data_IF_054511091110
#
_entry.id   IF_054511091110
#
_cell.length_a   1.000
_cell.length_b   1.000
_cell.length_c   1.000
_cell.angle_alpha   90.00
_cell.angle_beta   90.00
_cell.angle_gamma   90.00
#
_symmetry.space_group_name_H-M   'P 1'
#
loop_
_entity.id
_entity.type
_entity.pdbx_description
1 polymer ?
#
# COMPACT_ATOMS: atom_id res chain seq x y z
N UNK A 1 -0.73 -47.47 -7.32
CA UNK A 1 -2.71 -47.25 -7.66
C UNK A 1 -2.40 -45.83 -7.06
N UNK A 2 -2.74 -44.81 -8.17
CA UNK A 2 -2.82 -43.44 -8.00
C UNK A 2 -4.34 -42.64 -7.94
N UNK A 3 -4.45 -42.23 -6.54
CA UNK A 3 -5.63 -41.69 -6.12
C UNK A 3 -5.07 -40.31 -6.00
N UNK A 4 -5.26 -39.25 -7.07
CA UNK A 4 -5.64 -37.87 -6.69
C UNK A 4 -6.79 -37.63 -6.34
N UNK A 5 -7.11 -37.04 -5.04
CA UNK A 5 -8.27 -36.63 -5.07
C UNK A 5 -8.72 -34.98 -5.27
N UNK A 6 -9.94 -35.25 -6.78
CA UNK A 6 -10.33 -34.03 -7.10
C UNK A 6 -10.99 -33.38 -5.94
N UNK A 7 -10.84 -32.29 -5.81
CA UNK A 7 -11.06 -31.61 -4.80
C UNK A 7 -12.40 -30.19 -5.27
N UNK A 8 -13.65 -30.58 -5.13
CA UNK A 8 -14.31 -30.08 -6.10
C UNK A 8 -14.60 -28.63 -5.24
N UNK A 9 -13.82 -28.32 -6.25
CA UNK A 9 -14.14 -27.00 -5.61
C UNK A 9 -15.90 -25.94 -5.62
N UNK A 10 -16.88 -26.11 -4.86
CA UNK A 10 -18.28 -26.16 -5.06
C UNK A 10 -18.10 -24.10 -4.60
N UNK A 11 -17.54 -23.18 -5.08
CA UNK A 11 -18.26 -21.74 -5.39
C UNK A 11 -18.83 -21.41 -6.34
N UNK A 12 -19.65 -21.46 -6.03
CA UNK A 12 -20.84 -20.67 -7.63
C UNK A 12 -20.02 -19.19 -7.36
N UNK A 13 -20.05 -18.91 -9.21
CA UNK A 13 -19.59 -17.61 -9.02
C UNK A 13 -19.99 -16.77 -9.05
N UNK A 14 -19.71 -15.07 -8.68
CA UNK A 14 -20.69 -14.46 -8.45
C UNK A 14 -21.09 -13.42 -9.37
N UNK A 15 -22.34 -13.30 -9.70
CA UNK A 15 -23.36 -12.99 -10.78
C UNK A 15 -23.32 -11.59 -10.48
N UNK A 16 -22.30 -10.79 -10.01
CA UNK A 16 -22.39 -9.70 -9.87
C UNK A 16 -20.96 -9.45 -10.99
N UNK A 17 -20.91 -8.60 -12.31
CA UNK A 17 -19.95 -8.11 -12.89
C UNK A 17 -19.10 -7.30 -12.40
N UNK A 18 -18.02 -7.34 -12.47
CA UNK A 18 -17.15 -5.77 -11.60
C UNK A 18 -17.87 -4.44 -12.54
N UNK A 19 -17.35 -3.66 -11.73
CA UNK A 19 -17.58 -2.37 -12.28
C UNK A 19 -16.89 -2.09 -13.13
N UNK A 20 -16.78 -1.24 -14.43
CA UNK A 20 -16.01 -1.11 -15.33
C UNK A 20 -15.25 0.31 -14.95
N UNK A 21 -13.54 -0.05 -14.91
CA UNK A 21 -12.58 0.94 -14.17
C UNK A 21 -12.80 1.69 -14.98
N UNK A 22 -12.72 2.43 -15.01
CA UNK A 22 -12.38 4.00 -15.41
C UNK A 22 -11.06 4.78 -14.98
N UNK A 23 -9.76 5.03 -15.65
CA UNK A 23 -8.83 4.90 -15.37
C UNK A 23 -9.05 6.63 -14.97
N UNK A 24 -8.64 7.11 -13.53
CA UNK A 24 -8.61 8.35 -13.08
C UNK A 24 -8.02 9.38 -14.10
N UNK A 25 -8.60 9.91 -14.67
CA UNK A 25 -7.86 11.43 -15.26
C UNK A 25 -6.78 12.12 -14.68
N UNK A 26 -6.20 12.63 -15.33
CA UNK A 26 -4.98 13.46 -14.95
C UNK A 26 -3.81 12.79 -13.64
N UNK A 27 -3.63 11.36 -14.07
CA UNK A 27 -2.05 10.75 -13.30
C UNK A 27 -1.19 11.71 -13.86
N UNK A 28 -0.71 12.19 -12.64
CA UNK A 28 1.10 12.70 -12.37
C UNK A 28 2.21 11.09 -12.22
N UNK A 29 3.02 10.65 -13.31
CA UNK A 29 3.45 9.64 -13.20
C UNK A 29 4.95 10.23 -12.94
N UNK A 30 5.80 9.43 -12.25
CA UNK A 30 6.85 10.05 -11.92
C UNK A 30 8.12 9.07 -11.51
N UNK A 31 8.75 8.78 -11.71
CA UNK A 31 10.12 7.89 -11.66
C UNK A 31 11.18 8.28 -11.05
N UNK A 32 11.58 7.76 -10.35
CA UNK A 32 13.09 7.86 -9.44
C UNK A 32 13.96 6.43 -9.40
N UNK A 33 14.92 7.11 -9.41
CA UNK A 33 16.35 5.99 -9.51
C UNK A 33 17.07 6.31 -8.25
N UNK A 34 17.34 5.40 -7.43
CA UNK A 34 17.93 5.55 -5.78
C UNK A 34 19.60 4.27 -5.86
N UNK A 35 20.28 4.97 -5.07
CA UNK A 35 20.78 4.15 -5.20
C UNK A 35 21.92 3.64 -3.19
N UNK A 36 21.47 3.10 -2.84
CA UNK A 36 21.81 2.63 -1.31
C UNK A 36 23.36 3.09 -1.07
N UNK A 37 23.45 3.76 0.34
CA UNK A 37 24.99 4.09 0.05
C UNK A 37 25.28 3.56 1.55
N UNK A 38 24.88 2.62 2.10
CA UNK A 38 24.75 1.46 2.99
C UNK A 38 24.22 0.24 2.86
N UNK A 39 24.86 -0.84 3.17
CA UNK A 39 23.89 -1.88 2.82
C UNK A 39 22.68 -1.49 3.79
N UNK A 40 21.78 -2.53 2.81
CA UNK A 40 19.92 -2.26 3.17
C UNK A 40 19.93 -3.50 4.29
N UNK A 41 19.19 -3.20 5.40
CA UNK A 41 18.68 -4.07 6.40
C UNK A 41 17.26 -4.19 5.97
N UNK A 42 16.84 -5.11 5.65
CA UNK A 42 15.47 -5.92 5.19
C UNK A 42 15.20 -7.00 6.35
N UNK A 43 13.82 -6.74 6.19
CA UNK A 43 12.57 -7.50 6.98
C UNK A 43 11.94 -8.17 6.12
N UNK A 44 11.82 -9.60 5.85
CA UNK A 44 11.18 -10.30 5.52
C UNK A 44 9.43 -10.37 6.09
N UNK A 45 8.89 -11.73 5.83
CA UNK A 45 7.67 -12.11 6.74
C UNK A 45 9.08 -12.84 8.53
N UNK A 46 10.04 -13.20 8.14
CA UNK A 46 10.84 -13.72 9.29
C UNK A 46 11.57 -12.14 9.30
N UNK A 47 11.78 -11.79 10.92
CA UNK A 47 12.92 -10.64 10.93
C UNK A 47 14.25 -10.70 10.80
N UNK A 48 14.76 -9.86 10.28
CA UNK A 48 16.09 -10.12 9.84
C UNK A 48 16.83 -10.53 8.58
N UNK A 49 16.01 -11.15 8.25
CA UNK A 49 15.50 -12.06 6.82
C UNK A 49 15.43 -11.11 5.55
N UNK A 50 16.02 -11.11 5.27
CA UNK A 50 15.42 -10.07 3.62
C UNK A 50 14.41 -11.21 2.72
N UNK A 51 13.53 -10.47 2.51
CA UNK A 51 12.50 -11.24 1.51
C UNK A 51 13.02 -11.45 0.06
N UNK A 52 13.46 -12.59 -0.46
CA UNK A 52 14.50 -12.50 -1.61
C UNK A 52 13.50 -12.81 -2.83
N UNK A 53 12.19 -12.14 -3.02
CA UNK A 53 11.31 -11.88 -4.31
C UNK A 53 10.90 -10.19 -3.95
N UNK A 54 11.45 -9.51 -2.65
CA UNK A 54 10.51 -8.57 -2.10
C UNK A 54 12.28 -7.75 -1.31
N UNK A 55 13.22 -7.91 -1.79
CA UNK A 55 14.09 -6.94 -1.06
C UNK A 55 13.70 -5.53 -0.29
N UNK A 56 12.88 -4.88 -1.66
CA UNK A 56 12.76 -3.35 -1.25
C UNK A 56 11.28 -3.73 -1.33
N UNK A 57 10.09 -2.98 -0.18
CA UNK A 57 8.61 -3.43 -0.45
C UNK A 57 8.30 -2.10 -0.71
N UNK A 58 7.62 -2.15 -1.58
CA UNK A 58 6.80 -0.89 -2.21
C UNK A 58 5.73 -0.19 -0.58
N UNK A 59 5.08 -0.94 0.33
CA UNK A 59 4.67 -0.54 1.51
C UNK A 59 5.36 0.21 2.50
N UNK A 60 6.77 -0.23 2.50
CA UNK A 60 7.73 0.77 3.00
C UNK A 60 8.11 1.79 2.87
N UNK A 61 8.38 1.28 1.55
CA UNK A 61 8.68 3.21 0.99
C UNK A 61 6.98 4.07 0.90
N UNK A 62 6.38 3.49 0.99
CA UNK A 62 4.68 4.06 1.07
C UNK A 62 4.83 5.00 2.30
N UNK A 63 5.41 4.23 3.46
CA UNK A 63 5.27 4.48 5.06
C UNK A 63 6.40 5.57 5.32
N UNK A 64 7.26 5.13 4.78
CA UNK A 64 8.43 6.30 4.77
C UNK A 64 8.19 7.63 4.38
N UNK A 65 7.56 7.56 2.63
CA UNK A 65 7.28 9.12 1.96
C UNK A 65 5.93 9.59 3.25
N UNK A 66 4.93 8.56 3.76
CA UNK A 66 4.12 9.23 4.71
C UNK A 66 4.61 9.76 5.88
N UNK A 67 5.73 9.03 6.48
CA UNK A 67 6.28 9.63 7.81
C UNK A 67 6.73 10.89 7.44
N UNK A 68 7.66 11.22 6.32
CA UNK A 68 8.48 12.67 6.09
C UNK A 68 7.55 13.19 5.58
N UNK A 69 6.27 13.03 5.16
CA UNK A 69 5.43 13.95 4.53
C UNK A 69 5.01 14.45 5.94
N UNK A 70 4.61 14.29 6.94
CA UNK A 70 4.35 14.59 8.48
C UNK A 70 5.28 15.49 8.91
N UNK A 71 6.74 14.66 9.27
CA UNK A 71 7.78 15.50 9.86
C UNK A 71 8.19 16.98 8.83
N UNK A 72 7.79 16.99 7.81
CA UNK A 72 7.89 18.23 6.95
C UNK A 72 7.43 19.35 6.60
N UNK A 73 5.87 18.65 6.45
CA UNK A 73 4.14 19.49 7.00
C UNK A 73 4.08 19.98 8.18
N UNK A 74 4.16 18.86 9.09
CA UNK A 74 3.45 19.08 10.30
C UNK A 74 3.21 20.32 10.89
N UNK A 75 4.39 21.36 11.09
CA UNK A 75 4.34 22.68 11.52
C UNK A 75 3.77 23.60 10.83
N UNK A 76 2.84 22.75 9.72
CA UNK A 76 1.93 23.72 8.74
C UNK A 76 0.73 23.89 9.28
N UNK A 77 0.22 22.85 10.28
CA UNK A 77 -1.27 22.89 11.17
C UNK A 77 -1.70 22.85 11.99
N UNK A 78 -2.13 23.99 12.35
CA UNK A 78 -2.94 24.34 13.98
C UNK A 78 -3.36 23.40 15.13
N UNK A 79 -3.75 22.18 13.86
CA UNK A 79 -3.59 20.45 15.59
C UNK A 79 -3.57 19.66 14.62
N UNK A 80 -3.44 18.36 15.45
CA UNK A 80 -3.20 17.41 15.17
C UNK A 80 -4.68 16.44 14.23
N UNK A 81 -5.32 16.79 14.73
CA UNK A 81 -6.73 16.51 13.67
C UNK A 81 -6.82 17.26 11.86
N UNK A 82 -6.42 18.50 12.30
CA UNK A 82 -5.82 18.87 10.75
C UNK A 82 -4.78 18.19 10.06
N UNK A 83 -3.69 17.99 10.92
CA UNK A 83 -2.74 17.29 9.99
C UNK A 83 -3.19 15.43 9.34
N UNK A 84 -4.17 15.09 10.41
CA UNK A 84 -5.00 13.63 10.27
C UNK A 84 -5.45 14.02 9.05
N UNK A 85 -6.22 15.15 9.17
CA UNK A 85 -7.58 14.93 7.60
C UNK A 85 -6.61 15.26 6.83
N UNK A 86 -5.45 16.18 6.43
CA UNK A 86 -4.68 16.34 5.14
C UNK A 86 -3.68 15.13 4.98
N UNK A 87 -3.35 13.89 6.05
CA UNK A 87 -2.59 12.94 5.78
C UNK A 87 -3.52 11.82 4.53
N UNK A 88 -4.76 11.87 5.68
CA UNK A 88 -5.46 10.85 4.93
C UNK A 88 -6.26 10.96 3.60
N UNK A 89 -6.65 12.64 3.50
CA UNK A 89 -6.67 13.09 1.68
C UNK A 89 -5.62 12.69 1.11
N UNK A 90 -4.24 12.41 1.16
CA UNK A 90 -2.99 12.08 0.11
C UNK A 90 -2.96 10.76 0.07
N UNK A 91 -2.74 10.24 1.36
CA UNK A 91 -2.30 8.76 1.67
C UNK A 91 -3.32 7.82 1.69
N UNK A 92 -4.85 8.40 2.18
CA UNK A 92 -6.00 7.49 2.21
C UNK A 92 -6.07 7.06 4.07
N UNK A 93 -6.92 6.65 4.16
CA UNK A 93 -7.53 5.75 5.62
C UNK A 93 -7.53 4.38 5.42
N UNK A 94 -7.37 4.28 6.97
CA UNK A 94 -8.08 2.54 7.11
C UNK A 94 -9.71 2.31 6.68
N UNK A 95 -10.50 1.82 6.23
CA UNK A 95 -11.66 1.60 5.90
C UNK A 95 -12.73 2.04 7.28
N UNK A 96 -13.04 3.24 7.12
CA UNK A 96 -14.07 3.42 7.97
C UNK A 96 -15.44 3.76 7.82
N UNK A 97 -16.39 4.10 7.96
CA UNK A 97 -17.68 4.46 7.43
C UNK A 97 -17.68 6.08 7.09
N UNK A 98 -17.80 6.19 5.49
CA UNK A 98 -17.53 7.21 4.51
C UNK A 98 -16.46 7.90 4.24
N UNK A 99 -15.06 6.63 4.84
CA UNK A 99 -13.96 7.18 4.28
C UNK A 99 -13.54 6.30 2.93
N UNK A 100 -12.61 7.02 2.06
CA UNK A 100 -12.07 6.57 0.97
C UNK A 100 -11.43 5.49 1.24
N UNK A 101 -11.83 4.02 0.61
CA UNK A 101 -10.26 3.14 1.09
C UNK A 101 -8.74 3.44 0.59
N UNK A 102 -8.46 2.74 1.42
CA UNK A 102 -6.64 2.45 1.22
C UNK A 102 -6.12 2.79 -0.19
N UNK A 103 -5.55 3.97 -0.88
CA UNK A 103 -5.24 3.80 -2.30
C UNK A 103 -4.05 2.72 -2.64
#
# INVERSE_FOLDING_TARGET
MNRRAEMQINRKPPQISPPGIQPKQDRVHQVRIYKLITPLFGGGAEPQKPDEVTVIRASEIRGLLRFWWRATRGGQFGSLDELRCAEEAIWGSAAGEGKAGPS
#
